data_IF_813586900818
#
_entry.id   IF_813586900818
#
_cell.length_a   1.000
_cell.length_b   1.000
_cell.length_c   1.000
_cell.angle_alpha   90.00
_cell.angle_beta   90.00
_cell.angle_gamma   90.00
#
_symmetry.space_group_name_H-M   'P 1'
#
loop_
_entity.id
_entity.type
_entity.pdbx_description
1 polymer ?
#
# COMPACT_ATOMS: atom_id res chain seq x y z
N UNK A 1 9.81 0.13 -42.78
CA UNK A 1 8.61 -0.05 -42.09
C UNK A 1 8.52 0.09 -40.12
N UNK A 2 8.48 0.65 -39.30
CA UNK A 2 7.99 0.05 -38.15
C UNK A 2 7.07 -0.16 -37.95
N UNK A 3 6.56 -1.47 -37.01
CA UNK A 3 5.10 -1.66 -37.23
C UNK A 3 4.93 -0.88 -35.95
N UNK A 4 3.17 -0.50 -36.44
CA UNK A 4 2.48 0.41 -35.35
C UNK A 4 2.15 -1.18 -34.18
N UNK A 5 2.15 -0.34 -32.86
CA UNK A 5 1.71 -1.23 -31.94
C UNK A 5 0.43 -0.40 -31.42
N UNK A 6 -0.58 -1.20 -31.69
CA UNK A 6 -2.09 -0.69 -31.33
C UNK A 6 -2.22 -1.00 -29.71
N UNK A 7 -2.32 -0.29 -29.02
CA UNK A 7 -2.90 -0.84 -27.48
C UNK A 7 -4.44 -0.45 -27.35
N UNK A 8 -5.36 -1.12 -26.75
CA UNK A 8 -6.48 -0.75 -26.18
C UNK A 8 -6.14 -1.02 -24.69
N UNK A 9 -7.22 0.42 -24.06
CA UNK A 9 -7.02 0.70 -22.59
C UNK A 9 -7.63 -0.38 -21.63
N UNK A 10 -6.73 -0.66 -20.72
CA UNK A 10 -6.91 -1.45 -19.38
C UNK A 10 -6.40 -0.65 -18.45
N UNK A 11 -7.00 -0.95 -16.89
CA UNK A 11 -6.89 -0.40 -15.74
C UNK A 11 -5.40 -0.77 -15.61
N UNK A 12 -4.20 0.17 -14.45
CA UNK A 12 -3.37 -0.03 -13.93
C UNK A 12 -3.11 -0.10 -12.52
N UNK A 13 -2.66 -0.55 -11.89
CA UNK A 13 -2.08 -0.99 -10.70
C UNK A 13 -0.79 -0.57 -9.94
N UNK A 14 -0.35 0.05 -9.46
CA UNK A 14 1.20 0.32 -8.68
C UNK A 14 1.07 -0.14 -7.60
N UNK A 15 2.78 -0.40 -7.48
CA UNK A 15 3.41 -0.52 -5.61
C UNK A 15 4.43 0.06 -5.69
N UNK A 16 4.87 0.44 -4.35
CA UNK A 16 6.02 1.16 -4.11
C UNK A 16 7.07 0.26 -3.19
N UNK A 17 8.44 0.65 -3.38
CA UNK A 17 9.59 0.65 -2.17
C UNK A 17 10.87 1.24 -3.41
N UNK A 18 12.07 1.84 -2.82
CA UNK A 18 12.72 2.60 -3.59
C UNK A 18 13.77 2.55 -4.19
N UNK A 19 13.30 1.60 -5.20
CA UNK A 19 13.82 1.27 -6.85
C UNK A 19 12.98 0.73 -7.58
N UNK A 20 12.16 1.22 -9.04
CA UNK A 20 11.00 1.10 -8.52
C UNK A 20 10.77 0.11 -10.26
N UNK A 21 10.52 -1.25 -10.34
CA UNK A 21 9.54 -2.20 -11.11
C UNK A 21 7.91 -1.35 -11.61
N UNK A 22 7.68 -1.53 -13.31
CA UNK A 22 6.49 -0.71 -13.76
C UNK A 22 5.65 -2.10 -14.18
N UNK A 23 4.48 -2.49 -13.36
CA UNK A 23 4.22 -3.52 -13.64
C UNK A 23 2.68 -3.03 -14.74
N UNK A 24 2.83 -3.41 -16.12
CA UNK A 24 1.75 -3.34 -16.78
C UNK A 24 0.71 -4.14 -17.16
N UNK A 25 -0.16 -4.05 -17.07
CA UNK A 25 -1.75 -5.13 -17.07
C UNK A 25 -2.47 -5.29 -18.38
N UNK A 26 -2.52 -6.44 -19.04
CA UNK A 26 -3.31 -6.97 -20.15
C UNK A 26 -2.39 -8.07 -21.02
N UNK A 27 -2.81 -9.29 -20.72
CA UNK A 27 -2.01 -10.23 -21.14
C UNK A 27 -0.15 -9.99 -21.67
N UNK A 28 0.25 -9.12 -20.58
CA UNK A 28 1.31 -8.30 -21.02
C UNK A 28 3.11 -8.75 -19.89
N UNK A 29 3.52 -8.97 -20.52
CA UNK A 29 5.14 -8.54 -19.83
C UNK A 29 4.50 -7.78 -19.24
N UNK A 30 5.07 -8.14 -17.50
CA UNK A 30 5.56 -7.12 -16.50
C UNK A 30 6.97 -6.73 -16.49
N UNK A 31 6.90 -5.50 -16.56
CA UNK A 31 8.39 -4.67 -16.70
C UNK A 31 9.07 -4.78 -15.06
N UNK A 32 9.83 -5.10 -14.55
CA UNK A 32 11.18 -4.53 -13.72
C UNK A 32 11.82 -3.37 -14.30
N UNK A 33 11.78 -2.23 -14.02
CA UNK A 33 13.39 -1.29 -14.12
C UNK A 33 14.20 -1.20 -12.97
N UNK A 34 15.18 -1.53 -13.77
CA UNK A 34 16.61 -1.66 -12.88
C UNK A 34 17.76 -1.03 -13.48
N UNK A 35 18.83 0.32 -12.83
CA UNK A 35 19.55 1.06 -13.91
C UNK A 35 19.00 1.69 -15.05
N UNK A 36 17.83 1.99 -14.69
CA UNK A 36 17.47 2.58 -16.30
C UNK A 36 17.05 1.66 -17.34
N UNK A 37 16.99 0.42 -17.10
CA UNK A 37 16.28 -1.09 -18.02
C UNK A 37 15.58 -1.77 -18.01
N UNK A 38 14.72 -2.06 -19.01
CA UNK A 38 13.02 -2.45 -18.66
C UNK A 38 13.86 -4.18 -18.45
N UNK A 39 13.55 -4.99 -17.14
CA UNK A 39 13.52 -6.09 -17.31
C UNK A 39 12.68 -6.73 -17.07
N UNK A 40 12.11 -7.82 -18.47
CA UNK A 40 10.54 -8.24 -18.42
C UNK A 40 10.35 -9.27 -17.59
N UNK A 41 9.87 -9.42 -16.66
CA UNK A 41 9.65 -10.33 -16.24
C UNK A 41 8.30 -11.14 -16.73
N UNK A 42 8.13 -12.13 -17.15
CA UNK A 42 7.18 -12.96 -17.09
C UNK A 42 6.37 -13.88 -16.43
N UNK A 43 4.86 -13.85 -16.40
CA UNK A 43 3.92 -14.69 -15.41
C UNK A 43 4.07 -14.29 -13.90
N UNK A 44 4.55 -13.34 -13.59
CA UNK A 44 3.66 -12.49 -12.48
C UNK A 44 2.44 -11.87 -12.23
N UNK A 45 1.58 -12.79 -12.14
CA UNK A 45 0.47 -12.32 -12.22
C UNK A 45 0.15 -12.06 -10.81
N UNK A 46 -0.63 -10.51 -10.43
CA UNK A 46 -1.51 -10.13 -9.08
C UNK A 46 0.21 -9.73 -8.27
N UNK A 47 1.22 -9.14 -8.70
CA UNK A 47 2.08 -8.16 -8.05
C UNK A 47 1.22 -7.15 -7.18
N UNK A 48 2.04 -6.93 -5.86
CA UNK A 48 0.89 -5.78 -4.74
C UNK A 48 2.19 -5.40 -3.72
N UNK A 49 3.67 -5.93 -4.07
CA UNK A 49 4.57 -5.01 -3.63
C UNK A 49 6.25 -5.51 -4.38
N UNK A 50 6.90 -4.67 -3.80
CA UNK A 50 8.71 -4.23 -4.66
C UNK A 50 9.29 -3.72 -3.48
N UNK A 51 10.84 -4.35 -2.90
CA UNK A 51 11.67 -3.89 -2.12
C UNK A 51 12.69 -3.03 -2.61
N UNK A 52 13.67 -1.78 -1.98
CA UNK A 52 14.57 -1.99 -2.56
C UNK A 52 15.97 -2.88 -3.46
N UNK A 53 15.48 -4.16 -3.18
CA UNK A 53 16.53 -4.86 -3.79
C UNK A 53 15.81 -5.03 -5.22
N UNK A 54 14.85 -4.70 -5.43
CA UNK A 54 13.60 -5.11 -6.24
C UNK A 54 13.25 -6.77 -6.13
N UNK A 55 13.26 -7.47 -5.14
CA UNK A 55 11.91 -8.47 -4.59
C UNK A 55 11.01 -8.22 -4.75
N UNK A 56 9.89 -8.92 -5.63
CA UNK A 56 8.39 -8.40 -5.75
C UNK A 56 7.66 -9.68 -4.82
N UNK A 57 6.67 -9.08 -4.18
CA UNK A 57 5.35 -10.10 -3.74
C UNK A 57 4.39 -9.54 -4.37
N UNK A 58 3.54 -10.72 -4.05
CA UNK A 58 1.96 -11.05 -5.02
C UNK A 58 1.27 -11.85 -4.37
N UNK A 59 0.18 -12.14 -4.76
CA UNK A 59 -0.81 -13.07 -4.92
C UNK A 59 -1.53 -12.95 -6.09
N UNK A 60 -1.95 -14.52 -6.70
CA UNK A 60 -2.54 -15.10 -7.44
C UNK A 60 -3.29 -15.97 -6.86
N UNK A 61 -4.26 -16.84 -8.65
CA UNK A 61 -5.11 -17.86 -7.76
C UNK A 61 -4.05 -19.26 -7.13
N UNK A 62 -3.15 -19.33 -7.50
CA UNK A 62 -2.47 -20.30 -6.38
C UNK A 62 -1.66 -19.96 -5.05
N UNK A 63 -2.29 -18.70 -4.76
CA UNK A 63 -1.92 -18.24 -3.48
C UNK A 63 -0.78 -16.63 -3.20
N UNK A 64 -0.13 -16.74 -2.00
CA UNK A 64 0.74 -15.92 -2.31
C UNK A 64 2.03 -16.46 -2.59
N UNK A 65 3.13 -15.55 -3.31
CA UNK A 65 4.11 -15.57 -3.89
C UNK A 65 5.33 -14.76 -3.51
N UNK A 66 6.43 -15.04 -3.28
CA UNK A 66 7.61 -14.10 -3.43
C UNK A 66 8.83 -13.97 -5.09
N UNK A 67 9.40 -13.03 -5.22
CA UNK A 67 9.95 -13.27 -6.69
C UNK A 67 11.01 -12.79 -6.29
N UNK A 68 12.32 -13.33 -6.06
CA UNK A 68 13.36 -13.11 -5.81
C UNK A 68 14.91 -13.49 -6.44
N UNK A 69 16.03 -12.98 -6.71
CA UNK A 69 17.04 -13.65 -7.18
C UNK A 69 16.85 -14.41 -8.94
N UNK A 70 15.76 -14.18 -9.58
CA UNK A 70 15.27 -14.42 -10.76
C UNK A 70 14.31 -15.89 -10.43
N UNK A 71 13.57 -15.94 -9.41
CA UNK A 71 13.02 -17.20 -9.39
C UNK A 71 11.46 -16.98 -8.43
N UNK A 72 10.53 -17.32 -8.46
CA UNK A 72 9.23 -17.04 -7.87
C UNK A 72 9.89 -18.61 -6.52
N UNK A 73 9.04 -17.95 -5.74
CA UNK A 73 8.96 -18.95 -4.88
C UNK A 73 7.47 -18.92 -3.83
N UNK A 74 6.33 -19.75 -3.48
CA UNK A 74 5.16 -20.10 -2.98
C UNK A 74 5.48 -19.66 -1.62
N UNK A 75 4.51 -18.74 -1.09
CA UNK A 75 4.22 -18.74 0.71
C UNK A 75 3.26 -19.46 1.08
N UNK A 76 4.03 -19.78 2.02
CA UNK A 76 2.82 -21.19 2.84
C UNK A 76 1.91 -20.59 3.36
N UNK A 77 0.46 -20.91 3.18
CA UNK A 77 -1.21 -20.81 3.83
C UNK A 77 -1.31 -21.75 4.87
N UNK A 78 -1.33 -21.26 6.05
CA UNK A 78 -1.34 -22.66 7.28
C UNK A 78 -3.05 -22.80 7.28
N UNK A 79 -3.97 -21.91 6.73
CA UNK A 79 -5.28 -22.22 6.59
C UNK A 79 -6.37 -22.44 5.63
N UNK A 80 -5.76 -22.28 3.80
CA UNK A 80 -6.20 -22.11 3.33
C UNK A 80 -6.99 -21.12 2.72
N UNK A 81 -7.53 -20.95 1.84
CA UNK A 81 -8.55 -19.58 1.40
C UNK A 81 -7.56 -18.57 0.38
N UNK A 82 -8.21 -17.01 0.00
CA UNK A 82 -8.26 -16.05 -0.74
C UNK A 82 -6.81 -15.36 0.28
N UNK A 83 -5.79 -15.46 -0.29
CA UNK A 83 -4.70 -14.65 0.24
C UNK A 83 -4.46 -13.16 -0.88
N UNK A 84 -4.71 -11.96 0.16
CA UNK A 84 -4.60 -10.69 -0.23
C UNK A 84 -2.86 -10.59 0.05
N UNK A 85 -1.71 -10.48 -0.37
CA UNK A 85 -0.85 -9.79 -0.45
C UNK A 85 -0.88 -8.17 -0.30
N UNK A 86 -0.37 -7.62 0.83
CA UNK A 86 -0.87 -6.02 0.76
C UNK A 86 0.50 -5.13 0.66
N UNK A 87 1.56 -5.89 1.08
CA UNK A 87 3.27 -4.79 1.11
C UNK A 87 4.33 -5.78 1.01
N UNK A 88 5.21 -5.85 1.00
CA UNK A 88 6.70 -5.72 1.08
C UNK A 88 7.82 -4.66 1.69
N UNK A 89 8.38 -5.05 2.84
CA UNK A 89 9.21 -3.77 2.95
C UNK A 89 11.02 -4.03 2.72
N UNK A 90 12.06 -2.71 3.06
CA UNK A 90 13.31 -3.17 2.09
C UNK A 90 13.51 -4.39 2.86
N UNK A 91 13.83 -4.76 4.12
CA UNK A 91 13.80 -6.03 4.52
C UNK A 91 13.99 -7.56 3.81
N UNK A 92 12.39 -7.22 2.77
CA UNK A 92 11.49 -8.31 2.17
C UNK A 92 10.82 -9.53 2.93
N UNK A 93 10.56 -8.40 3.84
CA UNK A 93 8.86 -8.97 5.07
C UNK A 93 7.88 -8.23 4.03
N UNK A 94 6.72 -9.83 4.06
CA UNK A 94 5.80 -9.46 3.20
C UNK A 94 4.39 -9.84 3.94
N UNK A 95 3.38 -8.67 3.89
CA UNK A 95 1.96 -9.02 4.85
C UNK A 95 1.21 -9.35 4.05
N UNK A 96 0.19 -10.27 4.55
CA UNK A 96 -1.21 -10.14 3.50
C UNK A 96 -2.10 -10.09 4.63
N UNK A 97 -3.37 -10.24 4.20
CA UNK A 97 -4.95 -10.58 4.64
C UNK A 97 -5.40 -12.22 3.95
N UNK A 98 -5.31 -13.05 4.90
CA UNK A 98 -6.15 -14.32 4.06
C UNK A 98 -7.84 -13.99 4.43
N UNK A 99 -8.37 -14.41 3.54
CA UNK A 99 -10.01 -14.33 3.85
C UNK A 99 -10.34 -15.55 3.59
N UNK A 100 -10.39 -16.04 4.96
CA UNK A 100 -11.16 -17.80 4.73
C UNK A 100 -11.97 -17.98 4.41
N UNK A 101 -12.51 -18.57 3.56
CA UNK A 101 -13.81 -19.40 2.83
C UNK A 101 -14.70 -20.44 3.18
N UNK A 102 -13.57 -21.10 4.45
CA UNK A 102 -14.59 -21.75 4.99
C UNK A 102 -14.99 -21.75 6.32
N UNK A 103 -14.17 -20.27 6.81
CA UNK A 103 -14.97 -19.30 8.08
C UNK A 103 -16.60 -19.98 7.61
N UNK A 104 -17.21 -20.88 7.93
CA UNK A 104 -18.84 -20.97 8.45
C UNK A 104 -19.25 -19.56 8.29
N UNK A 105 -19.73 -19.32 7.35
CA UNK A 105 -20.76 -17.80 7.27
C UNK A 105 -21.41 -17.56 8.69
N UNK A 106 -20.73 -17.12 9.39
CA UNK A 106 -21.73 -16.80 11.01
C UNK A 106 -22.45 -16.01 10.56
N UNK A 107 -24.16 -16.37 10.77
CA UNK A 107 -25.22 -15.37 10.51
C UNK A 107 -24.93 -15.05 11.93
N UNK A 108 -24.67 -13.87 12.40
CA UNK A 108 -24.98 -12.78 13.31
C UNK A 108 -25.98 -11.98 12.78
N UNK A 109 -26.82 -11.86 13.94
CA UNK A 109 -28.33 -11.42 13.57
C UNK A 109 -29.18 -11.50 12.06
N UNK A 110 -28.76 -12.61 11.38
CA UNK A 110 -29.37 -12.52 10.05
C UNK A 110 -28.65 -12.17 8.94
N UNK A 111 -27.54 -11.69 8.76
CA UNK A 111 -26.69 -10.90 7.73
C UNK A 111 -26.12 -11.85 8.04
N UNK A 112 -24.93 -12.54 6.80
CA UNK A 112 -23.86 -13.05 6.36
C UNK A 112 -22.53 -12.13 6.88
N UNK A 113 -21.59 -12.82 7.92
CA UNK A 113 -20.87 -11.72 8.25
C UNK A 113 -19.85 -12.18 7.43
N UNK A 114 -19.11 -11.38 6.26
CA UNK A 114 -18.36 -11.64 5.50
C UNK A 114 -17.08 -12.23 6.05
N UNK A 115 -16.33 -13.29 5.47
CA UNK A 115 -15.23 -13.81 5.90
C UNK A 115 -14.09 -13.18 7.07
N UNK A 116 -13.69 -14.32 8.22
CA UNK A 116 -13.23 -13.68 8.58
C UNK A 116 -11.86 -13.76 8.30
N UNK A 117 -11.17 -12.23 8.08
CA UNK A 117 -9.61 -11.88 7.72
C UNK A 117 -8.89 -11.86 8.82
N UNK A 118 -7.61 -12.94 8.48
CA UNK A 118 -6.70 -13.54 9.11
C UNK A 118 -5.29 -12.79 8.83
N UNK A 119 -4.37 -11.81 9.40
CA UNK A 119 -3.10 -10.70 8.45
C UNK A 119 -2.19 -12.16 9.02
N UNK A 120 -1.50 -12.01 7.99
CA UNK A 120 -0.15 -12.89 8.47
C UNK A 120 1.12 -11.93 7.80
N UNK A 121 2.11 -12.45 8.69
CA UNK A 121 3.76 -12.02 8.09
C UNK A 121 4.34 -12.95 8.02
N UNK A 122 5.40 -12.90 6.47
CA UNK A 122 6.09 -13.90 5.90
C UNK A 122 7.48 -12.97 6.36
N UNK A 123 8.98 -13.54 7.00
CA UNK A 123 10.08 -13.27 7.25
C UNK A 123 10.48 -12.98 6.24
N UNK A 124 11.48 -12.21 5.66
CA UNK A 124 12.59 -12.58 4.85
C UNK A 124 13.10 -13.70 4.38
N UNK A 125 13.04 -14.12 3.42
CA UNK A 125 14.15 -15.74 3.33
C UNK A 125 13.26 -16.96 4.07
N UNK A 126 11.92 -16.60 4.60
CA UNK A 126 10.84 -17.69 5.24
C UNK A 126 9.72 -17.87 4.09
N UNK A 127 9.21 -19.46 4.20
CA UNK A 127 7.88 -19.45 3.25
C UNK A 127 6.91 -19.48 4.27
N UNK A 128 7.44 -19.95 5.52
CA UNK A 128 6.79 -20.05 6.91
C UNK A 128 5.93 -18.39 7.29
N UNK A 129 4.49 -18.29 7.67
CA UNK A 129 4.03 -17.08 7.97
C UNK A 129 4.29 -17.00 9.59
N UNK A 130 4.11 -16.04 9.92
CA UNK A 130 3.59 -15.83 11.41
C UNK A 130 2.51 -15.25 11.37
N UNK A 131 1.32 -15.79 12.48
CA UNK A 131 -0.10 -15.44 12.26
C UNK A 131 -0.66 -14.54 13.24
N UNK A 132 -0.76 -13.08 12.53
CA UNK A 132 -0.77 -12.04 13.79
C UNK A 132 -2.42 -11.93 14.34
N UNK A 133 -2.13 -11.98 15.57
CA UNK A 133 -3.24 -11.80 16.95
C UNK A 133 -4.38 -11.14 15.98
N UNK A 134 -5.51 -11.92 16.29
CA UNK A 134 -6.81 -11.48 16.03
C UNK A 134 -7.71 -11.32 17.50
N UNK A 135 -8.26 -9.93 17.74
CA UNK A 135 -9.09 -10.51 19.35
C UNK A 135 -10.46 -10.86 19.07
N UNK A 136 -10.98 -11.79 19.84
CA UNK A 136 -12.00 -12.34 20.40
C UNK A 136 -13.27 -12.07 19.40
N UNK A 137 -13.92 -12.49 18.15
CA UNK A 137 -15.22 -12.34 17.85
C UNK A 137 -14.74 -10.50 16.69
N UNK A 138 -13.82 -10.49 16.57
CA UNK A 138 -13.15 -9.73 14.99
C UNK A 138 -12.90 -10.63 14.38
N UNK A 139 -12.37 -9.30 13.16
CA UNK A 139 -11.49 -9.63 11.62
C UNK A 139 -10.76 -8.76 11.66
N UNK A 140 -9.23 -8.97 11.30
CA UNK A 140 -8.05 -8.00 10.93
C UNK A 140 -8.35 -8.20 9.61
N UNK A 141 -7.33 -6.79 9.31
CA UNK A 141 -6.35 -6.63 7.89
C UNK A 141 -5.19 -5.89 7.86
N UNK A 142 -4.35 -6.41 7.31
CA UNK A 142 -2.68 -5.89 7.39
C UNK A 142 -2.11 -5.45 6.35
N UNK A 143 -2.37 -4.06 6.31
CA UNK A 143 -1.74 -3.30 4.85
C UNK A 143 -0.13 -2.82 4.73
N UNK A 144 0.23 -2.75 6.00
CA UNK A 144 1.51 -2.12 6.00
C UNK A 144 2.79 -2.96 6.70
N UNK A 145 3.79 -3.30 6.28
CA UNK A 145 5.21 -3.60 7.54
C UNK A 145 6.11 -3.01 7.56
N UNK A 146 6.86 -2.54 8.48
CA UNK A 146 7.65 -1.65 8.78
C UNK A 146 9.01 -2.33 9.02
N UNK A 147 10.35 -1.76 8.62
CA UNK A 147 12.12 -2.44 8.53
C UNK A 147 12.15 -3.08 9.73
N UNK A 148 11.78 -2.83 11.12
CA UNK A 148 11.79 -3.91 12.32
C UNK A 148 10.95 -4.86 12.06
N UNK A 149 9.70 -4.95 11.57
CA UNK A 149 8.83 -6.31 11.38
C UNK A 149 7.75 -6.05 11.83
N UNK A 150 7.67 -4.27 12.71
CA UNK A 150 6.11 -4.46 13.02
C UNK A 150 4.76 -3.72 11.70
N UNK A 151 3.98 -4.76 11.67
CA UNK A 151 3.11 -4.85 10.86
C UNK A 151 2.01 -3.77 11.74
N UNK A 152 0.97 -2.94 10.14
CA UNK A 152 0.59 -2.07 10.84
C UNK A 152 -0.88 -2.60 9.98
N UNK A 153 -2.26 -2.33 9.87
CA UNK A 153 -3.41 -2.37 9.55
C UNK A 153 -4.39 -2.09 10.81
N UNK A 154 -5.56 -2.89 10.61
CA UNK A 154 -6.80 -2.49 11.59
C UNK A 154 -7.59 -3.84 11.93
N UNK A 155 -8.40 -4.03 13.00
CA UNK A 155 -9.29 -4.98 13.55
C UNK A 155 -10.92 -4.26 13.31
N UNK A 156 -11.68 -5.19 12.75
CA UNK A 156 -13.02 -5.05 13.04
C UNK A 156 -13.84 -5.58 13.46
N UNK A 157 -14.75 -4.99 14.07
CA UNK A 157 -15.89 -5.88 14.89
C UNK A 157 -17.13 -6.18 14.33
N UNK A 158 -17.09 -7.86 14.32
CA UNK A 158 -18.04 -8.46 13.66
C UNK A 158 -19.48 -7.56 13.15
N UNK A 159 -19.93 -6.69 13.55
CA UNK A 159 -21.32 -5.62 13.77
C UNK A 159 -21.08 -4.50 13.73
N UNK A 160 -20.05 -4.21 13.42
CA UNK A 160 -20.15 -2.63 13.67
C UNK A 160 -19.21 -1.82 12.15
N UNK A 161 -19.03 -2.66 11.42
CA UNK A 161 -17.82 -2.47 9.93
C UNK A 161 -17.18 -1.22 10.45
N UNK A 162 -16.60 -0.72 11.81
CA UNK A 162 -15.53 0.03 12.01
C UNK A 162 -13.95 -0.41 12.43
N UNK A 163 -13.55 0.03 11.08
CA UNK A 163 -11.87 -0.40 11.45
C UNK A 163 -11.64 0.68 12.70
N UNK A 164 -10.75 -0.39 13.21
CA UNK A 164 -9.65 0.08 14.74
C UNK A 164 -8.57 -0.38 14.35
N UNK A 165 -7.65 1.00 13.83
CA UNK A 165 -5.99 0.40 14.19
C UNK A 165 -5.32 -0.03 15.08
N UNK A 166 -4.47 -0.73 14.04
CA UNK A 166 -4.04 -1.98 15.66
C UNK A 166 -2.43 -1.88 14.67
N UNK A 167 -1.24 -2.45 15.56
CA UNK A 167 -0.10 -2.38 15.05
C UNK A 167 0.22 -4.39 15.70
N UNK A 168 1.14 -4.89 15.31
CA UNK A 168 1.33 -6.06 15.67
C UNK A 168 2.54 -6.42 15.29
N UNK A 169 3.91 -6.91 16.44
CA UNK A 169 5.26 -7.16 16.44
C UNK A 169 5.28 -8.28 15.53
N UNK A 170 6.86 -8.28 15.43
CA UNK A 170 6.96 -9.40 14.29
C UNK A 170 7.28 -10.88 14.78
N UNK A 171 6.46 -10.71 16.28
CA UNK A 171 6.07 -12.66 16.58
C UNK A 171 4.44 -12.25 16.62
N UNK A 172 3.94 -11.95 15.73
CA UNK A 172 2.16 -12.13 15.53
C UNK A 172 1.44 -11.13 16.89
N UNK A 173 2.03 -10.80 18.50
CA UNK A 173 1.00 -10.33 19.36
C UNK A 173 0.69 -8.43 18.59
N UNK A 174 -0.31 -8.56 19.01
CA UNK A 174 -1.22 -6.96 18.44
C UNK A 174 -1.71 -6.65 20.17
N UNK A 175 -1.38 -5.00 19.71
CA UNK A 175 -2.04 -3.55 20.28
C UNK A 175 -2.50 -3.24 19.16
N UNK A 176 -3.89 -2.66 19.94
CA UNK A 176 -4.81 -1.51 19.33
C UNK A 176 -4.19 0.09 19.62
N UNK A 177 -3.31 0.75 18.20
CA UNK A 177 -3.25 1.88 18.05
C UNK A 177 -3.81 2.97 18.93
N UNK A 178 -3.42 4.25 19.66
CA UNK A 178 -4.02 5.01 20.24
C UNK A 178 -5.24 5.71 19.56
N UNK A 179 -6.42 6.26 20.24
CA UNK A 179 -7.45 6.68 19.41
C UNK A 179 -6.61 8.32 18.85
N UNK A 180 -7.31 8.49 17.68
CA UNK A 180 -6.97 9.97 17.07
C UNK A 180 -8.18 10.67 17.44
N UNK A 181 -7.43 12.19 17.69
CA UNK A 181 -8.35 13.18 18.45
C UNK A 181 -10.07 13.37 17.60
N UNK A 182 -10.87 13.79 18.01
CA UNK A 182 -11.93 13.27 17.70
C UNK A 182 -12.70 11.83 17.81
N UNK A 183 -12.21 10.97 18.09
CA UNK A 183 -12.66 9.67 18.08
C UNK A 183 -13.47 9.59 19.23
N UNK A 184 -14.12 9.92 19.97
CA UNK A 184 -14.46 9.89 21.48
C UNK A 184 -15.98 9.08 20.68
N UNK A 185 -16.51 8.79 19.61
CA UNK A 185 -17.71 7.95 19.68
C UNK A 185 -18.06 7.24 18.12
N UNK A 186 -16.95 6.74 17.98
CA UNK A 186 -16.89 5.80 16.97
C UNK A 186 -16.83 6.41 15.95
N UNK A 187 -15.70 7.94 15.85
CA UNK A 187 -15.34 8.65 14.78
C UNK A 187 -14.61 8.08 13.78
N UNK A 188 -14.02 8.73 13.06
CA UNK A 188 -13.74 8.64 11.23
C UNK A 188 -13.08 6.92 11.41
N UNK A 189 -13.02 6.07 10.31
CA UNK A 189 -12.38 5.24 9.63
C UNK A 189 -10.77 5.45 9.57
N UNK A 190 -10.02 5.38 10.64
CA UNK A 190 -8.46 5.97 10.24
C UNK A 190 -7.73 4.41 9.94
N UNK A 191 -7.35 4.09 8.53
CA UNK A 191 -6.87 3.05 8.49
C UNK A 191 -5.12 3.53 7.79
N UNK A 192 -4.14 2.55 8.51
CA UNK A 192 -3.16 2.83 7.69
C UNK A 192 -2.71 2.64 6.20
N UNK A 193 -2.17 3.49 5.56
CA UNK A 193 -1.91 3.06 4.03
C UNK A 193 -1.05 3.28 3.72
N UNK A 194 0.30 3.91 4.76
CA UNK A 194 1.32 4.12 4.50
C UNK A 194 2.56 4.01 5.67
N UNK A 195 3.84 3.76 5.14
CA UNK A 195 4.70 3.24 6.03
C UNK A 195 6.23 3.87 5.81
N UNK A 196 6.86 4.61 7.16
CA UNK A 196 8.09 4.97 6.17
C UNK A 196 8.90 5.94 7.50
N UNK A 197 10.23 4.72 7.94
CA UNK A 197 10.82 4.82 8.57
C UNK A 197 9.85 4.59 10.08
N UNK A 198 9.95 5.82 10.94
CA UNK A 198 8.89 5.71 12.53
C UNK A 198 7.37 6.33 11.86
N UNK A 199 7.44 6.85 10.77
CA UNK A 199 5.89 7.26 10.53
C UNK A 199 5.02 6.54 9.84
N UNK A 200 3.73 6.67 10.12
CA UNK A 200 2.70 5.49 9.57
C UNK A 200 1.56 6.82 9.10
N UNK A 201 1.08 6.74 7.75
CA UNK A 201 0.02 7.72 7.11
C UNK A 201 -0.91 7.02 7.58
N UNK A 202 -2.09 7.66 7.64
CA UNK A 202 -3.59 6.98 8.24
C UNK A 202 -4.94 7.64 7.59
N UNK A 203 -5.36 7.41 6.55
CA UNK A 203 -6.66 7.87 5.40
C UNK A 203 -7.71 7.57 6.30
N UNK A 204 -8.77 7.39 5.23
CA UNK A 204 -10.30 7.80 5.25
C UNK A 204 -11.05 7.80 6.95
N UNK A 205 -9.97 9.18 7.20
CA UNK A 205 -10.75 10.16 8.14
C UNK A 205 -11.38 11.24 7.06
N UNK A 206 -12.43 12.09 7.42
CA UNK A 206 -12.59 13.59 6.87
C UNK A 206 -11.30 14.62 7.17
N UNK A 207 -10.42 13.54 7.32
CA UNK A 207 -9.19 14.31 7.53
C UNK A 207 -8.01 13.10 8.07
N UNK A 208 -6.95 13.65 7.13
CA UNK A 208 -6.00 12.53 6.80
C UNK A 208 -5.12 12.90 8.05
N UNK A 209 -4.08 11.67 9.14
CA UNK A 209 -3.53 11.60 9.79
C UNK A 209 -2.04 11.02 9.54
N UNK A 210 -0.87 11.53 10.15
CA UNK A 210 0.08 10.88 10.26
C UNK A 210 0.56 11.03 11.59
N UNK A 211 1.85 9.74 12.10
CA UNK A 211 1.68 9.91 13.28
C UNK A 211 3.35 9.09 13.50
N UNK A 212 4.04 9.23 14.95
CA UNK A 212 5.24 8.42 15.23
C UNK A 212 4.88 6.89 16.04
N UNK A 213 5.19 5.55 15.56
CA UNK A 213 4.95 4.83 16.16
C UNK A 213 5.66 5.00 17.86
N UNK A 214 6.93 5.44 17.70
CA UNK A 214 7.78 5.87 18.95
C UNK A 214 6.84 6.63 19.76
N UNK A 215 5.84 7.53 19.31
CA UNK A 215 4.79 8.55 20.01
C UNK A 215 3.65 8.68 19.31
N UNK A 216 2.70 7.59 19.65
CA UNK A 216 1.30 6.64 19.08
C UNK A 216 0.33 7.87 19.58
N UNK A 217 1.02 8.68 20.67
CA UNK A 217 0.15 9.55 21.47
C UNK A 217 -0.51 11.29 20.93
N UNK A 218 0.75 10.94 19.69
CA UNK A 218 1.02 12.05 19.23
C UNK A 218 1.07 12.61 17.62
N UNK A 219 -0.82 11.99 17.42
CA UNK A 219 -0.83 12.21 15.68
C UNK A 219 -0.98 13.85 15.36
N UNK A 220 -0.35 13.91 14.25
CA UNK A 220 -1.00 15.43 13.74
C UNK A 220 -1.96 15.15 12.32
N UNK A 221 -2.69 15.88 12.30
CA UNK A 221 -3.61 15.99 11.31
C UNK A 221 -3.05 16.56 10.24
N UNK A 222 -3.40 16.03 9.07
CA UNK A 222 -2.95 16.81 8.08
C UNK A 222 -3.65 17.49 7.40
N UNK A 223 -3.12 18.26 6.21
CA UNK A 223 -3.88 19.59 5.51
C UNK A 223 -4.24 19.35 4.00
N UNK A 224 -3.65 18.50 3.77
CA UNK A 224 -3.75 17.59 2.36
C UNK A 224 -5.56 17.53 2.35
N UNK A 225 -5.95 17.34 0.87
CA UNK A 225 -6.98 16.74 0.57
C UNK A 225 -7.15 15.66 1.19
N UNK A 226 -7.60 14.97 2.20
CA UNK A 226 -7.58 14.00 3.17
C UNK A 226 -7.92 12.36 2.58
N UNK A 227 -8.99 12.87 1.33
CA UNK A 227 -8.87 11.52 0.96
C UNK A 227 -7.91 11.84 -0.29
N UNK A 228 -6.87 11.84 -0.87
CA UNK A 228 -5.47 12.14 -1.67
C UNK A 228 -4.10 12.11 -1.12
N UNK A 229 -4.15 11.96 0.42
CA UNK A 229 -2.77 11.59 0.96
C UNK A 229 -2.65 10.03 0.64
N UNK A 230 -1.59 9.66 -0.22
CA UNK A 230 -1.33 8.22 -0.28
C UNK A 230 0.10 7.34 0.02
N UNK A 231 0.93 8.34 0.55
CA UNK A 231 2.62 8.04 1.25
C UNK A 231 2.89 9.44 1.90
N UNK A 232 4.02 8.46 2.94
CA UNK A 232 5.00 8.96 4.10
C UNK A 232 6.77 8.90 4.03
N UNK A 233 7.25 9.81 4.04
CA UNK A 233 9.21 9.38 4.76
C UNK A 233 9.26 9.29 5.54
N UNK A 234 10.43 8.86 5.60
CA UNK A 234 10.77 8.68 6.84
C UNK A 234 10.89 10.07 7.85
N UNK A 235 11.00 11.20 7.23
CA UNK A 235 11.07 12.49 7.73
C UNK A 235 9.82 12.83 8.28
N UNK A 236 8.86 11.88 7.84
CA UNK A 236 7.25 12.44 8.06
C UNK A 236 6.45 13.22 7.12
N UNK A 237 7.18 13.60 6.09
CA UNK A 237 6.76 14.25 5.09
C UNK A 237 5.43 13.54 4.20
N UNK A 238 4.20 14.20 4.56
CA UNK A 238 3.13 13.17 3.57
C UNK A 238 2.93 14.16 1.87
N UNK A 239 2.55 13.14 1.18
CA UNK A 239 2.81 13.23 -0.53
C UNK A 239 1.06 12.59 -0.72
N UNK A 240 0.39 13.58 -1.72
CA UNK A 240 -0.95 13.21 -2.07
C UNK A 240 -1.57 14.49 -2.84
N UNK A 241 -2.39 14.13 -3.23
CA UNK A 241 -3.32 15.59 -3.95
C UNK A 241 -3.09 16.72 -2.98
N UNK A 242 -3.00 18.41 -3.25
CA UNK A 242 -3.35 19.13 -2.80
C UNK A 242 -4.68 19.85 -3.64
N UNK A 243 -4.70 21.18 -3.21
CA UNK A 243 -5.79 21.72 -4.23
C UNK A 243 -6.40 21.75 -5.76
N UNK A 244 -7.23 21.38 -5.98
CA UNK A 244 -7.43 21.06 -8.07
C UNK A 244 -6.73 19.87 -8.22
N UNK A 245 -6.36 18.89 -6.99
CA UNK A 245 -6.09 17.83 -7.66
C UNK A 245 -4.45 18.04 -8.16
N UNK A 246 -3.94 18.89 -8.21
CA UNK A 246 -2.77 18.67 -8.09
C UNK A 246 -1.47 18.25 -6.93
N UNK A 247 -0.60 17.24 -7.25
CA UNK A 247 0.26 16.50 -6.78
C UNK A 247 1.31 17.47 -5.74
N UNK A 248 1.27 17.16 -4.42
CA UNK A 248 1.86 17.85 -3.69
C UNK A 248 2.12 17.21 -2.02
N UNK A 249 2.63 18.24 -1.43
CA UNK A 249 3.80 17.27 -0.51
C UNK A 249 3.52 18.64 1.03
N UNK A 250 3.09 18.16 2.04
CA UNK A 250 2.97 18.71 2.96
C UNK A 250 4.06 18.56 3.93
N UNK A 251 4.78 19.86 4.56
CA UNK A 251 5.72 19.91 5.48
C UNK A 251 5.11 21.01 6.49
N UNK A 252 4.95 19.75 7.97
CA UNK A 252 4.23 21.06 8.81
C UNK A 252 2.96 21.48 8.49
N UNK A 253 2.59 22.43 8.83
CA UNK A 253 1.45 23.33 8.27
C UNK A 253 1.45 23.59 6.58
N UNK A 254 2.57 23.47 6.18
CA UNK A 254 2.41 23.70 4.72
C UNK A 254 2.11 22.58 3.67
N UNK A 255 1.22 22.91 2.66
CA UNK A 255 0.94 22.18 1.50
C UNK A 255 1.78 22.87 0.54
N UNK A 256 2.83 22.30 -0.33
CA UNK A 256 3.77 22.51 -1.58
C UNK A 256 3.62 22.09 -2.43
N UNK A 257 3.03 22.84 -3.81
CA UNK A 257 2.37 21.81 -5.04
C UNK A 257 4.03 21.35 -5.38
N UNK A 258 4.06 20.19 -5.75
CA UNK A 258 5.61 19.37 -6.29
C UNK A 258 5.43 19.94 -7.81
N UNK A 259 6.15 21.43 -8.15
CA UNK A 259 6.34 22.14 -9.20
C UNK A 259 6.74 21.17 -10.48
N UNK A 260 7.43 20.49 -10.68
CA UNK A 260 7.81 19.60 -11.49
C UNK A 260 6.99 18.24 -12.12
N UNK A 261 5.85 18.18 -11.71
CA UNK A 261 4.88 17.59 -11.88
C UNK A 261 3.87 18.42 -12.74
N UNK A 262 3.58 19.51 -12.90
CA UNK A 262 2.60 20.26 -13.43
C UNK A 262 3.23 21.02 -14.72
N UNK A 263 4.36 20.69 -14.87
CA UNK A 263 5.15 21.30 -16.14
C UNK A 263 5.16 19.86 -16.84
N UNK A 264 3.86 19.38 -17.34
CA UNK A 264 3.67 18.39 -17.92
C UNK A 264 4.68 17.64 -19.60
N UNK A 265 5.44 17.10 -19.49
CA UNK A 265 6.24 17.02 -20.79
C UNK A 265 5.13 16.66 -22.22
N UNK A 266 4.39 16.60 -22.21
CA UNK A 266 3.07 16.25 -22.81
C UNK A 266 1.96 17.08 -22.43
N UNK A 267 2.08 18.32 -22.37
CA UNK A 267 1.00 19.28 -22.33
C UNK A 267 -0.51 18.98 -21.78
N UNK A 268 -1.10 18.33 -21.12
CA UNK A 268 -2.15 17.77 -20.52
C UNK A 268 -2.75 18.40 -19.38
N UNK A 269 -3.81 18.05 -18.99
CA UNK A 269 -4.48 18.39 -17.67
C UNK A 269 -4.08 18.00 -16.71
N UNK A 270 -3.41 18.82 -15.61
CA UNK A 270 -2.59 18.81 -14.49
C UNK A 270 -3.57 17.72 -13.72
N UNK A 271 -4.61 17.82 -13.59
CA UNK A 271 -5.60 17.13 -12.73
C UNK A 271 -5.87 15.91 -13.17
N UNK A 272 -4.80 14.97 -14.14
CA UNK A 272 -5.14 13.66 -14.32
C UNK A 272 -4.06 12.84 -13.70
N UNK A 273 -3.21 13.58 -12.78
CA UNK A 273 -1.48 13.42 -12.57
C UNK A 273 -2.21 12.37 -10.97
N UNK A 274 -1.90 11.08 -10.92
CA UNK A 274 -1.93 10.56 -9.38
C UNK A 274 -0.76 10.56 -8.98
N UNK A 275 -0.61 10.36 -7.77
CA UNK A 275 0.68 9.94 -6.97
C UNK A 275 0.10 8.43 -6.46
N UNK A 276 1.11 7.71 -6.57
CA UNK A 276 0.67 6.74 -5.14
C UNK A 276 1.73 5.87 -5.12
N UNK A 277 2.97 6.71 -4.55
CA UNK A 277 4.07 6.35 -3.35
C UNK A 277 5.18 7.03 -3.48
N UNK A 278 6.20 6.96 -2.45
CA UNK A 278 7.09 7.94 -2.33
C UNK A 278 8.51 6.97 -1.97
N UNK A 279 9.26 7.22 -2.01
CA UNK A 279 10.60 6.80 -1.58
C UNK A 279 10.69 6.58 -0.04
N UNK A 280 11.34 6.03 1.14
CA UNK A 280 11.55 6.10 2.13
C UNK A 280 12.10 7.91 2.28
N UNK A 281 13.20 7.87 1.48
CA UNK A 281 13.72 9.55 2.02
C UNK A 281 13.02 10.59 1.26
N UNK A 282 12.27 10.06 0.14
CA UNK A 282 10.87 10.54 -0.26
C UNK A 282 11.80 11.84 -1.36
N UNK A 283 12.70 11.16 -2.37
CA UNK A 283 13.35 11.66 -3.35
C UNK A 283 13.30 11.46 -4.69
N UNK A 284 12.70 10.10 -4.32
CA UNK A 284 11.55 9.34 -5.13
C UNK A 284 10.08 9.12 -5.25
N UNK A 285 9.10 9.92 -5.97
CA UNK A 285 7.88 9.89 -5.94
C UNK A 285 7.37 8.90 -7.04
N UNK A 286 6.65 8.43 -7.10
CA UNK A 286 5.86 7.18 -8.19
C UNK A 286 4.14 7.92 -8.64
N UNK A 287 3.82 7.42 -9.44
CA UNK A 287 2.26 7.87 -9.88
C UNK A 287 1.91 7.39 -11.46
N UNK A 288 0.97 7.86 -11.67
CA UNK A 288 0.78 8.02 -13.59
C UNK A 288 0.49 9.78 -13.54
N UNK A 289 0.68 9.89 -15.13
CA UNK A 289 0.58 10.84 -16.08
C UNK A 289 -0.18 10.72 -16.99
N UNK A 290 -0.88 11.78 -17.35
CA UNK A 290 -1.97 11.56 -17.88
C UNK A 290 -1.52 12.45 -19.40
N UNK A 291 -1.41 12.02 -20.94
CA UNK A 291 -1.36 12.95 -22.03
C UNK A 291 -2.43 13.69 -22.73
N UNK A 292 -1.97 14.80 -23.14
CA UNK A 292 -2.89 15.74 -24.25
C UNK A 292 -4.31 14.48 -24.83
N UNK A 293 -3.96 13.52 -25.14
CA UNK A 293 -4.71 12.24 -25.45
C UNK A 293 -5.25 11.89 -24.60
N UNK A 294 -5.44 11.89 -23.35
CA UNK A 294 -5.79 10.94 -22.13
C UNK A 294 -5.08 9.81 -22.14
N UNK A 295 -3.53 9.17 -22.15
CA UNK A 295 -3.13 8.36 -22.12
C UNK A 295 -2.41 8.35 -20.84
N UNK A 296 -2.95 7.20 -19.91
CA UNK A 296 -1.98 7.22 -18.67
C UNK A 296 -0.76 6.82 -18.62
N UNK A 297 0.47 6.92 -18.20
CA UNK A 297 1.81 6.65 -18.14
C UNK A 297 2.19 6.83 -16.64
N UNK A 298 2.75 5.42 -16.25
CA UNK A 298 3.23 5.59 -15.28
C UNK A 298 4.77 6.68 -15.19
N UNK A 299 4.96 6.59 -14.30
CA UNK A 299 5.91 8.33 -14.09
C UNK A 299 6.58 8.32 -12.75
N UNK A 300 7.47 8.69 -12.69
CA UNK A 300 8.98 8.76 -11.38
C UNK A 300 9.47 10.36 -11.25
N UNK A 301 9.32 11.13 -10.31
CA UNK A 301 9.75 12.34 -10.42
C UNK A 301 10.74 11.74 -8.89
N UNK A 302 11.78 12.95 -9.35
CA UNK A 302 12.57 13.11 -8.64
C UNK A 302 12.65 14.92 -7.82
N UNK A 303 12.43 14.43 -6.17
CA UNK A 303 12.68 15.99 -5.85
C UNK A 303 14.02 16.51 -5.26
N UNK A 304 14.59 17.37 -6.14
CA UNK A 304 15.79 18.30 -6.37
C UNK A 304 15.28 19.24 -5.12
#
# INVERSE_FOLDING_TARGET
MRPDIVTTPGVYEFFAASEIPLVCGGSSSRHRWRDGEPEIIDDLSGVRGVNSDGTIAGSGRDGAWRYADGAVSELDEPRGGDVDVNGINDNGDVVATVRDADAESEVADGDPVSSRGYPLLWKAGTDKPVELEVADGKRAHADAVTEDGTVLGYQVDNGTDKPVPWRWNSRGEGERLPRLPGDEDGGPQAVPVDVAGDWVLLTNAPDGYRWKLSAPDKAERLKLDSQSAVAVDSRGLAYGLAEWGVPGRQSGDKVMPLKNLTDDPSGGDAGANTLKGASDDGTVLIGSSVDEKGTARAVTWTCG
#
